data_IF_289097153046
#
_entry.id   IF_289097153046
#
_cell.length_a   1.000
_cell.length_b   1.000
_cell.length_c   1.000
_cell.angle_alpha   90.00
_cell.angle_beta   90.00
_cell.angle_gamma   90.00
#
_symmetry.space_group_name_H-M   'P 1'
#
loop_
_entity.id
_entity.type
_entity.pdbx_description
1 polymer ?
#
# COMPACT_ATOMS: atom_id res chain seq x y z
N UNK A 1 -3.02 -6.37 11.71
CA UNK A 1 -3.24 -7.36 10.40
C UNK A 1 -4.94 -7.94 10.49
N UNK A 2 -5.44 -8.23 9.69
CA UNK A 2 -7.08 -8.73 9.54
C UNK A 2 -6.94 -9.89 8.47
N UNK A 3 -7.36 -11.11 9.29
CA UNK A 3 -7.22 -11.92 8.86
C UNK A 3 -6.29 -12.70 8.19
N UNK A 4 -4.74 -12.73 8.91
CA UNK A 4 -3.51 -12.91 8.15
C UNK A 4 -2.92 -11.57 7.29
N UNK A 5 -3.59 -10.59 7.05
CA UNK A 5 -3.67 -9.64 5.96
C UNK A 5 -2.93 -8.21 6.66
N UNK A 6 -2.00 -7.51 5.64
CA UNK A 6 -1.88 -6.29 6.17
C UNK A 6 -2.54 -5.33 5.45
N UNK A 7 -3.09 -4.43 6.07
CA UNK A 7 -4.00 -3.11 5.68
C UNK A 7 -3.22 -1.61 5.90
N UNK A 8 -2.81 -1.09 4.66
CA UNK A 8 -2.40 0.29 4.85
C UNK A 8 -3.46 1.18 4.24
N UNK A 9 -2.90 2.17 4.76
CA UNK A 9 -4.63 3.48 4.74
C UNK A 9 -3.31 4.78 4.05
N UNK A 10 -3.64 4.82 2.79
CA UNK A 10 -2.62 6.13 2.16
C UNK A 10 -3.53 7.11 2.00
N UNK A 11 -2.56 7.82 1.71
CA UNK A 11 -2.79 9.68 1.52
C UNK A 11 -3.37 10.62 2.54
N UNK A 12 -3.18 10.19 3.49
CA UNK A 12 -2.58 10.93 4.56
C UNK A 12 -2.46 12.51 4.96
N UNK A 13 -2.50 13.37 5.35
CA UNK A 13 -1.88 14.76 5.56
C UNK A 13 -2.05 15.45 6.78
N UNK A 14 -3.29 15.29 7.41
CA UNK A 14 -3.98 15.90 8.68
C UNK A 14 -3.74 14.85 9.98
N UNK A 15 -3.29 15.86 11.01
CA UNK A 15 -2.55 15.14 12.43
C UNK A 15 -3.95 14.36 12.96
N UNK A 16 -5.06 14.89 13.02
CA UNK A 16 -5.91 14.35 13.65
C UNK A 16 -6.45 13.37 13.03
N UNK A 17 -6.80 13.64 11.61
CA UNK A 17 -7.21 12.63 10.99
C UNK A 17 -6.24 10.81 10.63
N UNK A 18 -5.08 11.16 10.71
CA UNK A 18 -3.81 10.75 11.04
C UNK A 18 -3.92 9.74 11.75
N UNK A 19 -4.17 10.24 13.44
CA UNK A 19 -4.57 9.93 14.55
C UNK A 19 -5.09 8.81 14.73
N UNK A 20 -6.45 9.36 14.40
CA UNK A 20 -7.61 8.88 14.08
C UNK A 20 -7.81 7.49 12.95
N UNK A 21 -7.34 6.93 12.25
CA UNK A 21 -6.91 6.23 11.37
C UNK A 21 -6.05 5.09 11.40
N UNK A 22 -4.45 5.98 12.61
CA UNK A 22 -4.24 4.80 12.97
C UNK A 22 -4.08 4.10 14.30
N UNK A 23 -5.32 4.75 14.79
CA UNK A 23 -5.50 3.64 15.98
C UNK A 23 -7.45 2.88 15.49
N UNK A 24 -7.57 2.65 14.30
CA UNK A 24 -8.38 1.64 13.90
C UNK A 24 -7.63 -0.06 13.98
N UNK A 25 -8.13 -0.56 14.81
CA UNK A 25 -7.44 -1.77 15.12
C UNK A 25 -7.28 -2.58 13.51
N UNK A 26 -6.34 -3.00 13.15
CA UNK A 26 -5.80 -3.99 11.88
C UNK A 26 -5.59 -3.14 10.99
N UNK A 27 -5.09 -1.79 11.17
CA UNK A 27 -4.08 -0.54 10.39
C UNK A 27 -2.79 -1.02 10.94
N UNK A 28 -1.94 -1.51 9.89
CA UNK A 28 -0.45 -1.60 9.77
C UNK A 28 0.46 -0.74 9.12
N UNK A 29 -0.25 -0.01 8.25
CA UNK A 29 0.49 0.32 7.27
C UNK A 29 -0.52 2.04 7.09
N UNK A 30 0.55 3.71 7.60
CA UNK A 30 -0.07 4.53 7.28
C UNK A 30 0.43 5.18 6.29
N UNK A 31 0.19 5.74 4.83
CA UNK A 31 1.10 6.23 3.99
C UNK A 31 0.79 7.58 4.15
N UNK A 32 2.08 8.64 3.21
CA UNK A 32 2.13 10.08 2.97
C UNK A 32 2.44 10.18 1.49
N UNK A 33 1.92 10.86 0.41
CA UNK A 33 2.19 10.89 -0.61
C UNK A 33 3.23 12.40 -1.03
N UNK A 34 4.71 12.25 -1.28
CA UNK A 34 5.58 13.21 -2.06
C UNK A 34 5.43 13.70 -2.98
N UNK A 35 4.34 12.96 -3.88
CA UNK A 35 3.97 13.45 -5.23
C UNK A 35 3.49 15.14 -5.60
N UNK A 36 3.86 15.96 -5.93
CA UNK A 36 3.47 17.17 -6.07
C UNK A 36 1.96 17.88 -6.65
N UNK A 37 2.09 16.29 -7.92
CA UNK A 37 0.74 16.61 -8.44
C UNK A 37 -0.19 15.72 -7.88
N UNK A 38 -0.63 15.22 -6.89
CA UNK A 38 -1.50 14.25 -5.95
C UNK A 38 -1.90 15.50 -5.56
N UNK A 39 -3.29 15.67 -5.27
CA UNK A 39 -3.96 16.33 -4.32
C UNK A 39 -4.21 15.93 -3.03
N UNK A 40 -3.48 14.68 -2.75
CA UNK A 40 -2.83 14.50 -1.27
C UNK A 40 -1.44 14.67 -1.20
N UNK A 41 -0.95 15.47 -1.64
CA UNK A 41 0.72 15.62 -1.52
C UNK A 41 0.62 16.09 -0.17
N UNK A 42 1.52 15.95 0.64
CA UNK A 42 2.11 16.36 2.15
C UNK A 42 3.17 17.43 1.51
N UNK A 43 3.41 18.63 2.43
CA UNK A 43 4.72 19.13 2.28
C UNK A 43 5.28 19.01 3.05
N UNK A 44 4.74 18.28 4.53
CA UNK A 44 5.48 17.93 5.93
C UNK A 44 4.52 16.87 6.78
N UNK A 45 5.02 15.83 7.03
CA UNK A 45 4.17 14.64 7.80
C UNK A 45 4.32 15.33 9.39
N UNK A 46 3.00 15.29 9.90
CA UNK A 46 2.53 15.50 11.36
C UNK A 46 3.40 14.71 12.45
N UNK A 47 3.86 15.20 13.19
CA UNK A 47 4.67 14.54 14.61
C UNK A 47 3.53 14.01 15.05
N UNK A 48 2.92 13.22 14.99
CA UNK A 48 2.20 12.31 15.52
C UNK A 48 2.68 10.99 16.25
N UNK A 49 2.40 10.96 17.37
CA UNK A 49 2.80 9.00 17.83
C UNK A 49 1.79 8.00 17.26
N UNK A 50 2.32 6.97 16.75
CA UNK A 50 1.92 5.79 16.10
C UNK A 50 1.91 4.69 17.11
N UNK A 51 0.39 4.29 16.92
CA UNK A 51 0.34 2.78 18.04
C UNK A 51 1.78 1.87 17.31
N UNK A 52 2.14 0.77 18.81
CA UNK A 52 3.10 0.19 18.36
C UNK A 52 2.64 -0.95 17.06
N UNK A 53 3.29 -1.20 16.23
CA UNK A 53 3.06 -1.86 15.62
C UNK A 53 2.58 -1.34 14.39
N UNK A 54 2.46 -0.05 13.73
CA UNK A 54 1.62 1.13 12.95
C UNK A 54 3.23 1.37 12.14
N UNK A 55 3.47 1.26 11.18
CA UNK A 55 4.40 2.05 10.26
C UNK A 55 4.01 3.09 9.23
N UNK A 56 5.37 3.70 9.37
CA UNK A 56 5.03 4.98 8.37
C UNK A 56 5.51 4.81 6.88
N UNK A 57 4.97 4.78 5.89
CA UNK A 57 4.80 4.94 4.30
C UNK A 57 4.70 5.96 3.65
N UNK A 58 6.05 5.88 3.05
CA UNK A 58 6.55 7.62 2.07
C UNK A 58 5.89 6.94 0.19
N UNK A 59 5.22 7.55 -0.05
CA UNK A 59 4.96 7.21 -1.46
C UNK A 59 5.38 8.24 -2.72
N UNK A 60 6.21 7.96 -3.64
CA UNK A 60 7.16 8.69 -4.57
C UNK A 60 6.97 8.21 -6.04
N UNK A 61 7.18 9.41 -6.68
CA UNK A 61 7.14 8.89 -8.16
C UNK A 61 8.52 9.84 -8.42
N UNK A 62 9.09 8.92 -9.35
CA UNK A 62 10.32 9.21 -9.81
C UNK A 62 11.18 10.11 -9.34
N UNK A 63 11.52 9.75 -7.98
CA UNK A 63 12.13 11.01 -6.96
C UNK A 63 13.97 10.60 -7.15
N UNK A 64 15.14 11.08 -7.08
CA UNK A 64 16.19 10.31 -6.99
C UNK A 64 16.90 9.91 -5.18
N UNK A 65 17.07 8.91 -5.81
CA UNK A 65 17.46 7.91 -3.75
C UNK A 65 17.71 8.63 -2.73
N UNK A 66 18.63 9.51 -3.38
CA UNK A 66 18.90 10.52 -2.23
C UNK A 66 18.30 11.36 -1.50
N UNK A 67 16.99 11.68 -2.02
CA UNK A 67 16.21 13.00 -1.95
C UNK A 67 15.14 11.25 -0.95
N UNK A 68 14.92 10.57 -1.65
CA UNK A 68 14.07 9.28 -0.84
C UNK A 68 14.52 9.23 0.97
N UNK A 69 15.97 9.08 0.55
CA UNK A 69 16.65 8.33 1.95
C UNK A 69 16.63 9.49 2.72
N UNK A 70 16.62 10.93 2.44
CA UNK A 70 16.84 12.34 3.55
C UNK A 70 15.19 12.04 3.56
N UNK A 71 14.31 12.27 2.69
CA UNK A 71 12.72 12.37 3.42
C UNK A 71 12.47 10.94 4.37
N UNK A 72 13.07 10.00 4.15
CA UNK A 72 12.43 8.64 5.18
C UNK A 72 13.23 9.07 6.66
N UNK A 73 14.97 9.57 6.49
CA UNK A 73 15.71 10.25 7.91
C UNK A 73 13.97 10.93 8.56
N UNK A 74 14.05 12.09 7.78
CA UNK A 74 13.13 13.08 8.37
C UNK A 74 12.23 13.12 8.74
N UNK A 75 11.53 12.18 8.56
CA UNK A 75 10.21 11.75 8.69
C UNK A 75 9.76 10.32 9.45
N UNK A 76 10.77 9.44 9.98
CA UNK A 76 10.95 8.50 10.64
C UNK A 76 10.14 7.51 9.71
N UNK A 77 10.29 7.64 8.16
CA UNK A 77 9.52 6.35 7.82
C UNK A 77 10.47 4.97 7.56
N UNK A 78 9.33 3.97 7.88
CA UNK A 78 10.30 2.77 7.78
C UNK A 78 10.29 1.88 6.19
N UNK A 79 8.79 2.05 5.59
CA UNK A 79 8.79 2.00 4.40
C UNK A 79 8.71 3.07 2.89
N UNK A 80 9.54 2.61 1.93
CA UNK A 80 9.11 3.46 0.77
C UNK A 80 8.41 3.10 -0.28
N UNK A 81 7.21 3.56 -1.04
CA UNK A 81 6.41 3.07 -2.19
C UNK A 81 6.90 3.93 -3.28
N UNK A 82 7.26 2.69 -3.85
CA UNK A 82 8.10 3.42 -5.53
C UNK A 82 6.80 3.42 -6.35
N UNK A 83 6.01 4.22 -6.47
CA UNK A 83 5.01 4.54 -7.89
C UNK A 83 5.08 5.05 -9.17
N UNK A 84 6.25 5.35 -9.14
CA UNK A 84 6.51 6.02 -11.07
C UNK A 84 7.53 4.95 -11.81
N UNK A 85 8.45 5.09 -12.14
CA UNK A 85 9.24 4.41 -13.02
C UNK A 85 10.97 3.93 -12.99
N UNK A 86 10.66 3.73 -11.75
CA UNK A 86 11.80 3.66 -10.81
C UNK A 86 12.16 2.18 -11.17
N UNK A 87 13.55 1.97 -11.61
CA UNK A 87 14.51 0.80 -11.81
C UNK A 87 14.35 -0.27 -11.15
N UNK A 88 15.22 -1.42 -10.82
CA UNK A 88 15.34 -2.24 -10.38
C UNK A 88 16.37 -2.09 -9.54
N UNK A 89 17.33 -1.66 -10.03
CA UNK A 89 18.93 -0.97 -9.09
C UNK A 89 18.14 0.75 -8.31
N UNK A 90 17.30 1.12 -8.81
CA UNK A 90 16.63 2.23 -7.49
C UNK A 90 16.27 1.40 -5.89
N UNK A 91 15.34 0.21 -6.89
CA UNK A 91 15.10 -0.57 -5.05
C UNK A 91 16.10 -0.99 -4.59
N UNK A 92 16.73 -1.51 -5.38
CA UNK A 92 18.49 -2.26 -4.85
C UNK A 92 18.46 -1.35 -3.52
N UNK A 93 19.28 -0.09 -4.28
CA UNK A 93 19.98 1.15 -3.66
C UNK A 93 19.09 1.42 -2.59
N UNK A 94 17.55 1.54 -2.80
CA UNK A 94 17.11 1.75 -1.51
C UNK A 94 17.22 0.77 -0.20
N UNK A 95 17.17 -0.44 -0.47
CA UNK A 95 16.98 -1.79 0.06
C UNK A 95 18.38 -1.85 1.23
N UNK A 96 19.52 -1.52 0.09
CA UNK A 96 20.76 -1.96 0.78
C UNK A 96 20.84 -0.60 1.63
N UNK A 97 20.07 0.50 1.64
CA UNK A 97 20.31 1.49 3.14
C UNK A 97 19.53 1.28 4.01
N UNK A 98 18.61 0.18 4.03
CA UNK A 98 18.12 -0.43 5.32
C UNK A 98 16.40 0.26 5.20
N UNK A 99 15.85 0.64 3.92
CA UNK A 99 14.41 1.08 3.87
C UNK A 99 13.74 -0.64 3.60
N UNK A 100 12.49 -0.36 3.53
CA UNK A 100 11.70 -1.59 2.87
C UNK A 100 10.91 -0.86 2.00
N UNK A 101 11.25 -1.62 0.77
CA UNK A 101 10.84 -1.10 -0.60
C UNK A 101 9.44 -1.97 -0.95
N UNK A 102 8.43 -1.06 -1.52
CA UNK A 102 7.36 -1.23 -2.27
C UNK A 102 7.55 -0.95 -3.62
N UNK A 103 6.92 -1.60 -4.43
CA UNK A 103 7.15 -0.77 -6.16
C UNK A 103 5.33 -1.44 -6.12
N UNK A 104 5.15 -0.16 -6.65
CA UNK A 104 3.79 -0.42 -7.43
C UNK A 104 3.90 -0.33 -8.93
N UNK A 105 3.18 -1.11 -9.48
CA UNK A 105 2.99 -1.83 -10.59
C UNK A 105 1.58 -1.79 -11.17
N UNK A 106 0.87 -0.99 -12.65
CA UNK A 106 -0.60 -1.12 -12.94
C UNK A 106 -1.12 -2.73 -12.86
N UNK A 107 -2.24 -2.84 -12.49
CA UNK A 107 -2.82 -4.40 -12.33
C UNK A 107 -2.94 -4.45 -14.07
N UNK A 108 -2.01 -4.79 -14.86
CA UNK A 108 -2.37 -5.78 -15.86
C UNK A 108 -1.79 -6.88 -16.00
N UNK A 109 -2.34 -7.75 -17.03
CA UNK A 109 -2.21 -9.06 -17.27
C UNK A 109 -0.07 -9.09 -17.56
N UNK A 110 -0.01 -8.06 -18.17
CA UNK A 110 1.20 -7.92 -18.64
C UNK A 110 2.22 -7.91 -17.41
N UNK A 111 2.16 -6.38 -16.86
CA UNK A 111 2.91 -6.21 -15.72
C UNK A 111 2.80 -7.53 -15.09
N UNK A 112 1.72 -8.24 -14.20
CA UNK A 112 1.52 -9.40 -13.49
C UNK A 112 3.06 -10.56 -13.50
N UNK A 113 2.79 -11.09 -15.14
CA UNK A 113 3.91 -11.62 -15.97
C UNK A 113 5.30 -11.42 -16.18
N UNK A 114 5.04 -10.44 -16.59
CA UNK A 114 6.62 -9.38 -17.34
C UNK A 114 7.50 -8.43 -16.29
N UNK A 115 6.25 -7.68 -16.28
CA UNK A 115 7.25 -6.72 -15.60
C UNK A 115 7.87 -6.94 -14.07
N UNK A 116 6.88 -7.57 -13.64
CA UNK A 116 7.69 -7.93 -11.59
C UNK A 116 8.76 -8.40 -11.89
N UNK A 117 8.74 -9.28 -13.23
CA UNK A 117 10.44 -10.82 -12.95
C UNK A 117 11.25 -9.78 -13.15
N UNK A 118 11.39 -8.53 -13.46
CA UNK A 118 12.72 -8.13 -13.87
C UNK A 118 13.28 -7.28 -12.24
N UNK A 119 12.00 -7.34 -11.31
CA UNK A 119 12.14 -6.52 -9.69
C UNK A 119 12.11 -8.21 -8.58
N UNK A 120 12.48 -9.00 -9.38
CA UNK A 120 12.77 -10.65 -8.51
C UNK A 120 13.91 -10.27 -7.28
N UNK A 121 14.91 -9.86 -7.94
CA UNK A 121 15.87 -9.72 -6.84
C UNK A 121 17.08 -8.37 -6.76
N UNK A 122 15.24 -7.36 -6.74
CA UNK A 122 15.33 -5.87 -6.09
C UNK A 122 15.52 -5.55 -4.67
N UNK A 123 15.13 -6.77 -4.38
CA UNK A 123 15.13 -6.86 -2.36
C UNK A 123 13.65 -6.07 -1.97
N UNK A 124 12.63 -5.82 -3.07
CA UNK A 124 11.60 -5.58 -2.59
C UNK A 124 11.16 -6.34 -1.97
N UNK A 125 10.46 -5.84 -0.87
CA UNK A 125 9.68 -6.47 0.55
C UNK A 125 8.13 -6.39 -0.14
N UNK A 126 7.21 -5.44 -0.92
CA UNK A 126 6.00 -5.68 -0.84
C UNK A 126 6.21 -5.61 -2.42
N UNK A 127 5.15 -5.77 -3.31
CA UNK A 127 4.58 -4.95 -4.70
C UNK A 127 3.08 -4.60 -4.04
N UNK A 128 3.34 -3.71 -4.78
CA UNK A 128 1.58 -3.33 -5.02
C UNK A 128 1.15 -3.39 -6.24
N UNK A 129 -0.19 -4.02 -6.52
CA UNK A 129 -0.79 -3.57 -7.59
C UNK A 129 -2.18 -2.79 -7.56
N UNK A 130 -2.15 -1.56 -8.63
CA UNK A 130 -3.18 -0.63 -8.66
C UNK A 130 -3.48 -0.45 -10.17
N UNK A 131 -4.78 0.28 -9.75
CA UNK A 131 -5.52 0.41 -11.17
C UNK A 131 -4.87 1.27 -12.03
N UNK A 132 -4.24 0.85 -13.46
CA UNK A 132 -4.11 1.49 -14.39
C UNK A 132 -4.74 2.77 -14.66
N UNK A 133 -4.33 3.63 -13.82
CA UNK A 133 -4.61 5.41 -14.37
C UNK A 133 -3.17 6.30 -14.90
N UNK A 134 -3.24 7.20 -15.88
CA UNK A 134 -2.84 8.00 -16.21
C UNK A 134 -2.11 8.87 -15.58
N UNK A 135 -2.62 8.79 -14.46
CA UNK A 135 -1.98 9.95 -13.04
C UNK A 135 -1.60 9.32 -11.97
N UNK A 136 -1.07 8.07 -11.85
CA UNK A 136 -0.38 7.35 -10.96
C UNK A 136 -1.08 7.13 -9.32
N UNK A 137 -2.36 6.98 -9.81
CA UNK A 137 -2.90 6.42 -9.07
C UNK A 137 -4.67 7.11 -8.60
N UNK A 138 -5.41 7.08 -7.30
CA UNK A 138 -6.27 7.67 -6.82
C UNK A 138 -7.60 7.72 -7.65
N UNK A 139 -7.77 7.11 -9.06
CA UNK A 139 -9.12 6.96 -9.80
C UNK A 139 -9.88 6.88 -9.05
N UNK A 140 -10.66 5.78 -7.98
CA UNK A 140 -11.30 5.43 -7.79
C UNK A 140 -12.14 4.37 -8.44
N UNK A 141 -11.24 3.80 -9.67
CA UNK A 141 -11.96 2.81 -10.17
C UNK A 141 -11.34 1.32 -9.84
N UNK A 142 -12.09 0.47 -9.63
CA UNK A 142 -11.55 -0.87 -9.75
C UNK A 142 -11.08 -1.51 -11.25
N UNK A 143 -10.49 -2.79 -10.82
CA UNK A 143 -9.68 -3.37 -11.98
C UNK A 143 -10.56 -4.96 -11.66
N UNK A 144 -10.28 -5.58 -12.76
CA UNK A 144 -10.45 -7.24 -12.61
C UNK A 144 -9.42 -7.52 -11.94
N UNK A 145 -9.65 -8.13 -10.91
CA UNK A 145 -8.48 -8.80 -9.87
C UNK A 145 -7.97 -9.89 -10.64
N UNK A 146 -8.98 -10.84 -11.21
CA UNK A 146 -8.44 -11.83 -11.47
C UNK A 146 -7.49 -12.03 -12.61
N UNK A 147 -6.99 -10.69 -13.44
CA UNK A 147 -5.61 -10.39 -14.10
C UNK A 147 -4.30 -11.10 -12.96
N UNK A 148 -5.00 -10.57 -11.52
CA UNK A 148 -3.85 -11.14 -10.82
C UNK A 148 -3.47 -12.29 -10.50
N UNK A 149 -4.16 -13.14 -11.14
CA UNK A 149 -3.74 -14.80 -11.42
C UNK A 149 -3.11 -15.54 -11.48
N UNK A 150 -2.14 -14.38 -13.06
CA UNK A 150 -1.39 -14.55 -13.76
C UNK A 150 0.24 -14.25 -13.18
N UNK A 151 0.06 -13.77 -11.53
CA UNK A 151 1.26 -13.29 -10.64
C UNK A 151 1.86 -14.89 -10.50
N UNK A 152 2.99 -14.93 -10.81
CA UNK A 152 4.48 -16.25 -10.69
C UNK A 152 5.08 -16.04 -10.05
N UNK A 153 5.38 -14.44 -9.42
CA UNK A 153 6.47 -14.21 -8.38
C UNK A 153 6.13 -15.04 -7.06
N UNK A 154 8.08 -14.28 -6.30
CA UNK A 154 8.12 -14.91 -5.03
C UNK A 154 7.53 -13.49 -3.99
N UNK A 155 7.55 -12.45 -4.85
CA UNK A 155 7.72 -11.28 -3.55
C UNK A 155 6.26 -11.04 -3.72
N UNK A 156 5.91 -10.69 -2.14
CA UNK A 156 4.30 -10.77 -1.91
C UNK A 156 3.81 -9.31 -2.14
N UNK A 157 2.33 -9.50 -2.21
CA UNK A 157 2.12 -8.38 -2.81
C UNK A 157 0.48 -7.31 -2.07
N UNK A 158 0.58 -6.45 -1.97
CA UNK A 158 -0.53 -5.21 -1.82
C UNK A 158 -1.85 -5.07 -3.06
N UNK A 159 -3.00 -5.55 -2.68
CA UNK A 159 -4.15 -5.30 -3.49
C UNK A 159 -5.00 -3.87 -3.20
N UNK A 160 -4.19 -2.80 -4.56
CA UNK A 160 -4.82 -1.53 -4.58
C UNK A 160 -5.95 -1.23 -5.31
N UNK A 161 -5.92 -0.03 -5.71
CA UNK A 161 -7.02 0.79 -7.17
C UNK A 161 -8.33 0.70 -6.67
N UNK A 162 -8.87 1.34 -6.38
CA UNK A 162 -10.37 1.53 -6.38
C UNK A 162 -11.13 0.45 -5.44
N UNK A 163 -10.52 0.26 -4.14
CA UNK A 163 -10.98 -0.39 -3.01
C UNK A 163 -11.92 0.65 -2.32
N UNK A 164 -13.06 0.02 -2.05
CA UNK A 164 -14.19 0.50 -1.31
C UNK A 164 -15.13 0.21 -0.49
N UNK A 165 -15.93 0.48 0.37
CA UNK A 165 -16.70 -0.04 0.93
C UNK A 165 -17.58 -1.26 0.66
N UNK A 166 -17.87 -1.51 -0.72
CA UNK A 166 -18.60 -2.10 -1.50
C UNK A 166 -17.44 -3.64 -1.59
N UNK A 167 -16.29 -3.54 -1.35
CA UNK A 167 -15.46 -4.30 -2.07
C UNK A 167 -15.26 -5.60 -1.24
N UNK A 168 -15.96 -5.64 -0.13
CA UNK A 168 -15.72 -6.80 0.99
C UNK A 168 -15.66 -8.40 0.20
N UNK A 169 -16.97 -8.14 -0.84
CA UNK A 169 -17.32 -9.17 -1.36
C UNK A 169 -16.75 -9.85 -1.92
N UNK A 170 -16.30 -9.36 -3.11
CA UNK A 170 -15.13 -8.91 -3.98
C UNK A 170 -13.97 -9.92 -3.63
N UNK A 171 -13.78 -9.55 -2.15
CA UNK A 171 -12.09 -9.54 -1.86
C UNK A 171 -12.31 -11.00 -1.18
N UNK A 172 -13.80 -11.26 -0.32
CA UNK A 172 -13.39 -12.25 0.05
C UNK A 172 -13.63 -13.64 -0.77
N UNK A 173 -13.54 -13.74 -1.85
CA UNK A 173 -13.88 -14.74 -3.34
C UNK A 173 -12.43 -14.71 -3.92
N UNK A 174 -11.03 -13.14 -3.93
CA UNK A 174 -10.38 -13.13 -4.63
C UNK A 174 -9.04 -14.24 -3.32
N UNK A 175 -8.43 -14.65 -4.26
CA UNK A 175 -7.58 -15.87 -3.22
C UNK A 175 -6.62 -15.92 -4.01
N UNK A 176 -5.12 -15.08 -3.63
CA UNK A 176 -4.04 -15.73 -4.26
C UNK A 176 -2.87 -15.93 -3.16
N UNK A 177 -1.71 -16.27 -3.58
CA UNK A 177 -0.52 -17.08 -2.60
C UNK A 177 0.27 -16.06 -2.27
N UNK A 178 0.13 -15.12 -2.38
CA UNK A 178 1.13 -13.86 -2.77
C UNK A 178 0.57 -12.74 -2.10
N UNK A 179 -0.53 -12.78 -2.04
CA UNK A 179 -1.63 -11.33 -1.25
C UNK A 179 -1.15 -11.45 -0.09
N UNK A 180 -0.45 -9.91 0.27
CA UNK A 180 -0.30 -10.17 1.38
C UNK A 180 -1.27 -8.80 2.32
N UNK A 181 -1.72 -8.46 1.59
CA UNK A 181 -3.16 -7.76 1.61
C UNK A 181 -3.27 -6.34 1.20
N UNK A 182 -3.85 -4.81 1.72
CA UNK A 182 -4.70 -4.22 1.31
C UNK A 182 -4.20 -2.59 1.39
N UNK A 183 -4.53 -1.94 0.00
CA UNK A 183 -4.08 -0.88 0.36
C UNK A 183 -5.46 0.31 0.26
N UNK A 184 -5.84 0.88 0.73
CA UNK A 184 -6.90 1.71 1.00
C UNK A 184 -6.72 3.33 1.02
N UNK A 185 -7.63 3.88 -0.14
CA UNK A 185 -7.24 5.55 -0.67
C UNK A 185 -8.56 5.76 -0.75
N UNK A 186 -8.75 6.62 -2.09
CA UNK A 186 -9.55 7.41 -2.31
C UNK A 186 -11.09 7.21 -1.98
N UNK A 187 -11.31 5.57 -2.25
CA UNK A 187 -12.87 5.23 -1.25
C UNK A 187 -13.27 5.65 -0.03
N UNK A 188 -12.21 5.68 0.50
CA UNK A 188 -12.23 5.99 1.93
C UNK A 188 -12.26 7.54 2.66
N UNK A 189 -12.47 8.71 1.62
CA UNK A 189 -12.07 9.73 1.47
C UNK A 189 -13.63 11.00 1.53
N UNK A 190 -13.86 11.68 2.78
CA UNK A 190 -14.54 12.77 2.72
C UNK A 190 -14.19 13.82 1.58
N UNK A 191 -12.68 14.01 1.18
CA UNK A 191 -12.20 14.92 0.45
C UNK A 191 -11.22 14.17 0.45
N UNK A 192 -10.17 14.65 -0.72
CA UNK A 192 -8.73 14.36 -1.26
C UNK A 192 -8.19 14.61 0.22
N UNK A 193 -7.19 13.60 0.96
CA UNK A 193 -6.64 13.54 2.00
C UNK A 193 -6.93 13.79 3.26
N UNK A 194 -8.25 13.61 3.15
CA UNK A 194 -9.14 13.55 4.65
C UNK A 194 -9.76 12.01 4.14
N UNK A 195 -9.54 11.13 5.14
CA UNK A 195 -10.25 9.58 5.63
C UNK A 195 -11.68 9.65 6.43
N UNK A 196 -12.30 8.90 5.58
CA UNK A 196 -13.56 8.72 6.51
C UNK A 196 -13.72 7.72 7.26
N UNK A 197 -12.96 8.00 8.77
CA UNK A 197 -12.47 7.01 9.51
C UNK A 197 -13.83 6.07 9.52
N UNK A 198 -15.11 6.58 10.21
CA UNK A 198 -16.40 5.24 10.38
C UNK A 198 -16.58 4.40 8.65
N UNK A 199 -16.31 5.00 7.61
CA UNK A 199 -16.68 3.93 6.64
C UNK A 199 -15.18 3.05 6.37
N UNK A 200 -13.81 3.58 7.40
CA UNK A 200 -12.91 2.58 7.18
C UNK A 200 -13.05 1.49 8.50
N UNK A 201 -13.75 2.24 9.57
CA UNK A 201 -13.49 1.10 10.80
C UNK A 201 -14.78 0.11 10.49
N UNK A 202 -16.22 0.34 9.45
CA UNK A 202 -17.18 -0.37 9.23
C UNK A 202 -16.67 -1.61 8.24
N UNK A 203 -15.74 -1.19 7.82
CA UNK A 203 -14.79 -2.07 6.28
C UNK A 203 -13.92 -3.02 7.16
N UNK A 204 -13.58 -2.43 7.87
CA UNK A 204 -12.37 -2.99 8.50
C UNK A 204 -12.91 -4.34 9.68
N UNK A 205 -14.22 -3.69 10.08
CA UNK A 205 -14.44 -5.09 11.05
C UNK A 205 -15.22 -5.91 10.14
N UNK A 206 -16.31 -5.64 8.93
CA UNK A 206 -16.87 -6.70 7.58
C UNK A 206 -15.53 -7.77 7.54
N UNK A 207 -14.34 -7.19 7.34
CA UNK A 207 -13.20 -8.24 6.67
C UNK A 207 -12.74 -8.98 8.14
N UNK A 208 -12.80 -8.41 8.99
CA UNK A 208 -12.26 -9.24 10.55
C UNK A 208 -13.10 -10.38 10.22
N UNK A 209 -14.58 -9.70 10.51
CA UNK A 209 -15.82 -11.04 10.54
C UNK A 209 -15.48 -12.11 9.33
N UNK A 210 -14.96 -12.14 8.43
CA UNK A 210 -15.14 -12.67 7.31
C UNK A 210 -13.77 -13.57 7.29
N UNK A 211 -13.46 -14.40 8.34
CA UNK A 211 -12.48 -15.52 8.60
C UNK A 211 -12.76 -16.30 7.89
N UNK A 212 -11.88 -16.91 6.67
CA UNK A 212 -11.87 -17.67 5.93
C UNK A 212 -11.52 -19.00 6.11
N UNK A 213 -12.45 -20.45 6.45
CA UNK A 213 -12.00 -21.53 6.96
C UNK A 213 -10.90 -21.52 6.17
N UNK A 214 -9.37 -22.14 6.17
CA UNK A 214 -8.66 -22.66 6.03
C UNK A 214 -7.29 -22.56 5.60
N UNK A 215 -7.17 -21.46 5.41
CA UNK A 215 -5.78 -20.63 5.42
C UNK A 215 -4.30 -21.03 6.21
N UNK A 216 -3.66 -21.62 6.33
CA UNK A 216 -2.81 -21.50 7.16
C UNK A 216 -1.73 -20.29 7.02
N UNK A 217 -1.33 -19.49 7.63
CA UNK A 217 -0.52 -18.16 7.87
C UNK A 217 0.66 -18.36 7.09
N UNK A 218 0.82 -17.54 5.73
CA UNK A 218 2.07 -17.42 5.00
C UNK A 218 3.15 -17.22 6.09
N UNK A 219 4.40 -17.74 6.30
CA UNK A 219 5.54 -17.46 7.05
C UNK A 219 5.54 -15.76 7.01
N UNK A 220 5.69 -15.52 8.36
CA UNK A 220 5.94 -14.63 9.25
C UNK A 220 6.46 -13.72 8.46
N UNK A 221 5.19 -12.31 7.17
CA UNK A 221 6.05 -11.21 6.53
C UNK A 221 5.61 -10.11 8.04
N UNK A 222 6.88 -10.47 9.19
CA UNK A 222 6.91 -8.99 10.06
C UNK A 222 7.35 -8.07 9.65
N UNK A 223 6.94 -6.81 9.25
CA UNK A 223 6.82 -5.66 9.01
C UNK A 223 8.62 -4.91 9.24
#
# INVERSE_FOLDING_TARGET
>A
MIGGRLIKVCGLRAADNMRAVAALPGVDLVGFIFHPASPRCVTDVPDVPLPDGVRRVGVFVDVPAEQIVATAHRYGLHLVQLHGHESPDMCRRLTDRGLGVIKAFPATPEAARNDTTRYATSGCRLFLFDTPTASHGGSGRTFDWHVLQDYVGQTPFLLGGGLGPDARDALSRFTHPRLAGYDLNSRFERCPAEKDVEALRTFLQRLDGASVPGQTSPASVRP
#
